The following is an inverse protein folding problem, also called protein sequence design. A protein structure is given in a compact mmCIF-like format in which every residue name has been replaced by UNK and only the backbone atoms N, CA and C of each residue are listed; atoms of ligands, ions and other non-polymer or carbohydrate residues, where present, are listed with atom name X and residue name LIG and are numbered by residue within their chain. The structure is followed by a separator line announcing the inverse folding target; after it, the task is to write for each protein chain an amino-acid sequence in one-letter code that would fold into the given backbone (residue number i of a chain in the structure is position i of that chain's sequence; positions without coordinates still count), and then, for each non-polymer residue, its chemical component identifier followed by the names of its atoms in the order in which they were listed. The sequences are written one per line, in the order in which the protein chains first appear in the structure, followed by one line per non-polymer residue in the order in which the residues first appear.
data_IF_158091390458
#
_entry.id   IF_158091390458
#
_cell.length_a   1.000
_cell.length_b   1.000
_cell.length_c   1.000
_cell.angle_alpha   90.00
_cell.angle_beta   90.00
_cell.angle_gamma   90.00
#
_symmetry.space_group_name_H-M   'P 1'
#
loop_
_entity.id
_entity.type
_entity.pdbx_description
1 polymer ?
#
# COMPACT_ATOMS: atom_id res chain seq x y z
N UNK A 1 32.84 -23.31 -9.61
CA UNK A 1 31.54 -22.94 -9.91
C UNK A 1 30.53 -22.03 -9.11
N UNK A 2 30.33 -20.62 -9.57
CA UNK A 2 29.29 -20.07 -8.62
C UNK A 2 27.14 -20.79 -8.64
N UNK A 3 26.91 -21.38 -7.29
CA UNK A 3 25.64 -21.86 -8.15
C UNK A 3 24.86 -20.84 -7.91
N UNK A 4 24.00 -20.30 -9.13
CA UNK A 4 23.02 -19.39 -9.04
C UNK A 4 21.62 -19.70 -7.86
N UNK A 5 21.77 -19.53 -6.71
CA UNK A 5 20.87 -19.42 -5.84
C UNK A 5 19.94 -18.83 -6.31
N UNK A 6 18.85 -19.66 -6.45
CA UNK A 6 17.19 -19.39 -6.66
C UNK A 6 17.05 -18.24 -5.71
N UNK A 7 16.16 -17.37 -5.89
CA UNK A 7 15.57 -16.40 -4.53
C UNK A 7 14.28 -17.17 -4.27
N UNK A 8 14.12 -16.70 -3.35
CA UNK A 8 12.91 -16.81 -2.21
C UNK A 8 12.07 -16.40 -3.35
N UNK A 9 10.40 -16.53 -2.16
CA UNK A 9 9.10 -15.99 -2.70
C UNK A 9 9.33 -14.86 -2.00
N UNK A 10 9.90 -14.73 -0.98
CA UNK A 10 9.99 -13.57 0.26
C UNK A 10 11.16 -12.52 -0.45
N UNK A 11 12.26 -13.29 -0.80
CA UNK A 11 13.27 -12.29 -1.87
C UNK A 11 13.01 -11.86 -2.71
N UNK A 12 11.98 -12.01 -3.82
CA UNK A 12 10.83 -11.68 -4.40
C UNK A 12 10.28 -10.36 -4.51
N UNK A 13 9.28 -10.52 -3.38
CA UNK A 13 7.94 -10.34 -2.62
C UNK A 13 9.01 -8.30 -2.33
N UNK A 14 9.98 -8.99 -1.56
CA UNK A 14 10.59 -7.66 -1.10
C UNK A 14 10.86 -7.02 -1.84
N UNK A 15 11.61 -7.23 -3.11
CA UNK A 15 12.01 -6.82 -4.32
C UNK A 15 10.78 -5.68 -5.15
N UNK A 16 10.07 -6.72 -5.17
CA UNK A 16 8.76 -5.95 -5.74
C UNK A 16 7.97 -4.69 -4.75
N UNK A 17 8.18 -4.83 -3.65
CA UNK A 17 7.99 -3.89 -2.63
C UNK A 17 8.69 -2.54 -2.57
N UNK A 18 10.41 -2.78 -2.98
CA UNK A 18 11.19 -1.74 -2.83
C UNK A 18 11.00 -1.03 -4.47
N UNK A 19 10.71 -2.06 -5.31
CA UNK A 19 10.67 -1.31 -6.64
C UNK A 19 9.40 -0.20 -6.65
N UNK A 20 8.40 -0.48 -6.24
CA UNK A 20 6.87 0.40 -5.51
C UNK A 20 7.24 1.16 -4.86
N UNK A 21 8.07 1.14 -3.97
CA UNK A 21 8.34 2.11 -2.77
C UNK A 21 8.90 3.54 -3.83
N UNK A 22 10.35 3.14 -3.82
CA UNK A 22 11.42 3.96 -4.71
C UNK A 22 10.44 4.75 -5.81
N UNK A 23 9.52 3.53 -6.62
CA UNK A 23 8.41 4.28 -7.44
C UNK A 23 7.84 5.81 -7.02
N UNK A 24 7.23 5.00 -5.83
CA UNK A 24 6.34 6.01 -4.98
C UNK A 24 7.09 7.34 -4.48
N UNK A 25 8.07 7.37 -3.96
CA UNK A 25 9.50 8.39 -3.74
C UNK A 25 9.71 9.34 -5.09
N UNK A 26 9.97 8.91 -5.86
CA UNK A 26 9.89 9.39 -6.71
C UNK A 26 9.40 10.13 -7.76
N UNK A 27 8.03 9.64 -7.47
CA UNK A 27 6.62 9.96 -7.94
C UNK A 27 5.84 11.37 -7.48
N UNK A 28 6.40 11.28 -5.77
CA UNK A 28 5.74 12.37 -5.31
C UNK A 28 7.19 13.46 -5.16
N UNK A 29 8.52 13.01 -5.60
CA UNK A 29 9.71 14.19 -5.46
C UNK A 29 9.28 14.99 -7.03
N UNK A 30 8.22 14.74 -7.82
CA UNK A 30 8.56 15.09 -9.44
C UNK A 30 6.88 15.54 -9.73
N UNK A 31 5.87 15.79 -8.09
CA UNK A 31 4.69 16.42 -8.40
C UNK A 31 3.53 15.78 -9.28
N UNK A 32 3.49 13.99 -9.36
CA UNK A 32 3.30 13.00 -9.49
C UNK A 32 1.83 13.16 -8.71
N UNK A 33 1.95 12.81 -7.58
CA UNK A 33 0.97 12.52 -6.50
C UNK A 33 0.31 13.63 -5.76
N UNK A 34 -0.35 13.92 -5.90
CA UNK A 34 -1.38 15.05 -5.12
C UNK A 34 -2.43 15.21 -5.22
N UNK A 35 -3.74 16.71 -4.91
CA UNK A 35 -4.78 16.65 -4.61
C UNK A 35 -5.24 16.68 -6.57
N UNK A 36 -6.48 15.68 -6.48
CA UNK A 36 -6.80 16.33 -8.11
C UNK A 36 -8.67 16.48 -7.81
N UNK A 37 -9.26 17.50 -8.11
CA UNK A 37 -11.00 18.06 -8.56
C UNK A 37 -11.22 16.86 -9.87
N UNK A 38 -12.29 15.99 -9.84
CA UNK A 38 -13.27 15.74 -11.08
C UNK A 38 -14.55 15.39 -10.53
N UNK A 39 -15.98 16.32 -11.44
CA UNK A 39 -16.80 15.93 -11.14
C UNK A 39 -17.77 16.29 -9.41
N UNK A 40 -16.83 17.34 -9.32
CA UNK A 40 -16.90 17.91 -7.53
C UNK A 40 -16.52 17.32 -5.88
N UNK A 41 -15.78 16.09 -6.87
CA UNK A 41 -15.03 15.37 -5.91
C UNK A 41 -13.43 15.66 -5.82
N UNK A 42 -12.82 15.70 -4.55
CA UNK A 42 -11.55 16.23 -4.71
C UNK A 42 -10.73 14.79 -3.87
N UNK A 43 -9.79 14.33 -5.05
CA UNK A 43 -9.36 12.79 -4.84
C UNK A 43 -7.91 13.52 -4.71
N UNK A 44 -7.61 13.23 -3.00
CA UNK A 44 -6.87 13.52 -2.35
C UNK A 44 -5.38 12.63 -2.99
N UNK A 45 -4.12 13.60 -2.64
CA UNK A 45 -2.69 12.33 -2.70
C UNK A 45 -2.68 11.33 -3.63
N UNK A 46 -3.03 11.74 -4.99
CA UNK A 46 -3.45 10.94 -5.72
C UNK A 46 -2.49 10.94 -6.92
N UNK A 47 -2.37 10.19 -8.23
CA UNK A 47 -1.68 9.83 -9.54
C UNK A 47 -3.04 9.78 -10.84
N UNK A 48 -2.62 10.21 -11.76
CA UNK A 48 -3.79 10.00 -12.92
C UNK A 48 -2.40 8.83 -14.17
N UNK A 49 -3.31 7.58 -14.00
CA UNK A 49 -2.36 6.57 -14.94
C UNK A 49 -2.10 6.96 -15.96
N UNK A 50 -2.79 7.51 -17.13
CA UNK A 50 -1.83 7.86 -18.60
C UNK A 50 -1.05 9.03 -18.16
N UNK A 51 -0.80 10.15 -17.23
CA UNK A 51 0.49 10.87 -17.15
C UNK A 51 1.64 9.94 -16.41
N UNK A 52 1.40 9.41 -15.55
CA UNK A 52 2.14 7.70 -15.09
C UNK A 52 2.87 7.45 -15.89
N UNK A 53 1.54 6.93 -16.95
CA UNK A 53 2.77 6.05 -18.01
C UNK A 53 3.45 6.89 -18.96
N UNK A 54 3.07 8.21 -18.95
CA UNK A 54 4.16 9.33 -20.07
C UNK A 54 5.24 9.61 -19.61
N UNK A 55 5.11 10.04 -17.77
CA UNK A 55 6.62 10.10 -16.88
C UNK A 55 7.17 8.89 -16.89
N UNK A 56 6.86 7.58 -17.08
CA UNK A 56 7.94 6.60 -16.79
C UNK A 56 8.50 6.53 -18.25
N UNK A 57 7.93 6.69 -19.56
CA UNK A 57 8.71 6.88 -20.92
C UNK A 57 9.64 7.83 -20.39
N UNK A 58 8.98 9.03 -20.15
CA UNK A 58 9.71 10.21 -20.06
C UNK A 58 11.05 10.14 -19.45
N UNK A 59 11.13 9.55 -18.64
CA UNK A 59 12.22 9.26 -17.33
C UNK A 59 13.11 7.98 -17.86
N UNK A 60 12.74 7.70 -18.62
CA UNK A 60 13.51 5.88 -19.14
C UNK A 60 13.36 4.96 -17.95
N UNK A 61 12.41 4.46 -17.05
CA UNK A 61 11.66 3.46 -16.02
C UNK A 61 11.23 2.56 -17.36
N UNK A 62 10.73 2.87 -17.83
CA UNK A 62 10.20 1.60 -18.97
C UNK A 62 10.11 2.29 -21.14
N UNK A 63 10.77 1.25 -21.71
CA UNK A 63 10.65 2.23 -22.90
C UNK A 63 9.07 1.76 -23.82
N UNK A 64 8.05 1.09 -23.50
CA UNK A 64 6.72 0.97 -23.87
C UNK A 64 5.70 1.34 -23.16
N UNK A 65 4.14 1.80 -23.53
CA UNK A 65 3.38 1.52 -23.17
C UNK A 65 2.66 0.71 -22.80
N UNK A 66 2.66 -0.53 -23.34
CA UNK A 66 2.02 -1.45 -22.93
C UNK A 66 2.69 -2.55 -21.75
N UNK A 67 4.06 -2.44 -21.99
CA UNK A 67 5.12 -2.62 -20.52
C UNK A 67 4.85 -2.26 -19.30
N UNK A 68 4.68 -0.48 -19.50
CA UNK A 68 4.41 0.49 -18.42
C UNK A 68 2.95 0.14 -17.96
N UNK A 69 1.96 -0.32 -18.29
CA UNK A 69 0.72 -0.79 -17.97
C UNK A 69 0.77 -2.07 -17.37
N UNK A 70 1.96 -3.13 -17.72
CA UNK A 70 2.10 -4.89 -17.20
C UNK A 70 2.79 -4.28 -16.13
N UNK A 71 3.63 -3.77 -15.79
CA UNK A 71 4.43 -3.36 -14.99
C UNK A 71 3.93 -2.70 -13.25
N UNK A 72 3.07 -1.59 -14.05
CA UNK A 72 1.85 -1.07 -12.68
C UNK A 72 1.22 -1.90 -12.44
N UNK A 73 0.15 -3.12 -13.18
CA UNK A 73 -0.75 -3.89 -13.12
C UNK A 73 0.17 -4.92 -12.06
N UNK A 74 1.72 -5.50 -11.95
CA UNK A 74 2.04 -6.22 -11.22
C UNK A 74 2.11 -5.49 -9.91
N UNK A 75 2.64 -4.44 -9.82
CA UNK A 75 2.68 -3.50 -8.57
C UNK A 75 1.56 -3.23 -7.87
N UNK A 76 0.18 -3.40 -8.16
CA UNK A 76 -1.25 -3.22 -8.15
C UNK A 76 -1.65 -4.46 -7.41
N UNK A 77 -1.17 -5.43 -7.83
CA UNK A 77 -1.64 -6.94 -7.54
C UNK A 77 -0.94 -7.34 -6.10
N UNK A 78 0.03 -6.61 -6.47
CA UNK A 78 1.46 -6.79 -4.78
C UNK A 78 0.80 -6.13 -3.94
N UNK A 79 -0.12 -5.03 -4.24
CA UNK A 79 -0.96 -4.13 -3.36
C UNK A 79 -0.64 -2.79 -2.72
N UNK A 80 0.91 -2.49 -3.64
CA UNK A 80 1.69 -1.45 -3.52
C UNK A 80 0.79 0.31 -3.84
N UNK A 81 -0.38 -0.10 -4.89
CA UNK A 81 -1.12 1.18 -4.82
C UNK A 81 -2.64 0.31 -5.62
N UNK A 82 -3.68 0.89 -5.46
CA UNK A 82 -4.83 1.08 -6.18
C UNK A 82 -5.82 2.17 -6.70
N UNK A 83 -6.78 1.29 -7.72
CA UNK A 83 -7.49 2.44 -7.54
C UNK A 83 -8.44 3.03 -7.10
N UNK A 84 -8.61 4.46 -6.86
CA UNK A 84 -8.80 5.33 -5.90
C UNK A 84 -10.30 5.02 -5.38
N UNK A 85 -11.66 3.68 -6.34
CA UNK A 85 -12.37 3.16 -5.63
C UNK A 85 -12.57 1.27 -5.65
N UNK A 86 -11.15 1.10 -5.74
CA UNK A 86 -10.84 -0.03 -6.00
C UNK A 86 -11.30 -0.94 -7.30
N UNK A 87 -12.61 -0.19 -7.89
CA UNK A 87 -13.15 -0.81 -9.42
C UNK A 87 -12.26 -1.35 -10.19
N UNK A 88 -10.94 -0.89 -10.55
CA UNK A 88 -10.05 -0.99 -11.63
C UNK A 88 -8.78 -1.83 -11.40
N UNK A 89 -8.63 -2.28 -12.19
CA UNK A 89 -7.02 -2.84 -12.42
C UNK A 89 -5.96 -1.28 -13.19
N UNK A 90 -4.73 -1.17 -13.44
CA UNK A 90 -4.31 -0.46 -13.42
C UNK A 90 -4.24 -0.19 -15.44
N UNK A 91 -4.52 0.95 -15.40
CA UNK A 91 -4.50 1.65 -17.11
C UNK A 91 -3.97 2.33 -17.41
N UNK A 92 -3.24 2.79 -18.76
CA UNK A 92 -3.59 4.40 -19.44
C UNK A 92 -4.94 4.74 -19.73
N UNK A 93 -5.15 5.23 -18.88
CA UNK A 93 -6.40 6.46 -18.76
C UNK A 93 -6.45 7.15 -17.55
N UNK A 94 -7.42 8.22 -17.89
CA UNK A 94 -7.48 9.20 -16.81
C UNK A 94 -8.11 9.38 -15.86
N UNK A 95 -7.93 7.73 -15.15
CA UNK A 95 -8.27 7.29 -13.70
C UNK A 95 -7.45 7.44 -13.00
N UNK A 96 -7.70 7.43 -11.71
CA UNK A 96 -7.26 7.84 -10.62
C UNK A 96 -6.60 6.65 -9.68
N UNK A 97 -5.44 6.90 -8.95
CA UNK A 97 -5.11 5.64 -8.52
C UNK A 97 -3.96 6.19 -7.43
N UNK A 98 -3.87 5.35 -6.32
CA UNK A 98 -3.08 6.00 -4.92
C UNK A 98 -1.92 4.61 -4.31
N UNK A 99 -1.20 5.51 -4.29
CA UNK A 99 -0.30 4.23 -3.05
C UNK A 99 -0.72 3.90 -1.87
N UNK A 100 -1.26 2.72 -1.51
CA UNK A 100 -1.65 1.80 0.31
C UNK A 100 -1.15 2.84 0.98
N UNK A 101 0.28 2.94 0.97
CA UNK A 101 1.23 3.63 2.07
C UNK A 101 0.97 5.29 2.07
N UNK A 102 -0.07 5.54 1.34
CA UNK A 102 -0.53 7.37 1.38
C UNK A 102 -1.59 8.13 2.34
N UNK A 103 -2.31 6.86 2.10
CA UNK A 103 -4.15 7.07 2.72
C UNK A 103 -4.50 6.12 4.01
N UNK A 104 -3.46 5.30 3.72
CA UNK A 104 -3.53 3.61 5.24
C UNK A 104 -5.16 3.03 5.10
N UNK A 105 -5.10 2.84 3.27
CA UNK A 105 -6.10 1.27 2.81
C UNK A 105 -4.52 0.26 2.63
N UNK A 106 -3.71 0.53 3.08
CA UNK A 106 -2.37 -0.96 3.46
C UNK A 106 -3.48 -1.59 4.22
N UNK A 107 -3.48 -3.14 3.24
CA UNK A 107 -3.13 -4.40 4.07
C UNK A 107 -2.95 -4.58 4.87
N UNK A 108 -2.96 -5.22 6.33
CA UNK A 108 -2.23 -5.69 7.47
C UNK A 108 -1.63 -6.55 7.14
N UNK A 109 -1.23 -6.87 5.80
CA UNK A 109 -0.02 -8.02 5.33
C UNK A 109 1.56 -7.95 6.51
N UNK A 110 1.38 -8.84 6.87
CA UNK A 110 2.83 -8.86 8.27
C UNK A 110 4.41 -9.32 7.04
N UNK A 111 4.01 -9.07 6.14
CA UNK A 111 5.42 -9.68 5.03
C UNK A 111 5.63 -8.18 4.78
N UNK A 112 4.58 -7.01 4.25
CA UNK A 112 4.89 -5.90 4.09
C UNK A 112 5.15 -4.91 4.91
N UNK A 113 4.31 -5.48 6.00
CA UNK A 113 4.89 -4.55 7.37
C UNK A 113 5.95 -4.75 7.74
N UNK A 114 6.91 -5.58 7.98
CA UNK A 114 8.03 -6.05 8.21
C UNK A 114 8.92 -5.55 7.40
N UNK A 115 8.81 -5.99 6.27
CA UNK A 115 9.64 -4.88 4.59
C UNK A 115 9.87 -3.08 5.51
N UNK A 116 8.85 -2.37 5.74
CA UNK A 116 8.32 -0.85 5.79
C UNK A 116 9.50 -1.20 7.28
N UNK A 117 8.93 -1.94 8.48
CA UNK A 117 10.09 -2.00 9.45
C UNK A 117 11.27 -1.76 9.63
N UNK A 118 11.52 -3.27 8.47
CA UNK A 118 13.30 -3.28 8.43
C UNK A 118 13.84 -1.81 6.84
N UNK A 119 13.33 -1.67 6.06
CA UNK A 119 13.47 -0.17 5.82
C UNK A 119 13.50 1.09 6.72
N UNK A 120 12.70 1.26 7.51
CA UNK A 120 12.90 2.21 8.56
C UNK A 120 13.97 2.13 9.25
N UNK A 121 14.51 1.18 9.86
CA UNK A 121 15.56 0.79 10.72
C UNK A 121 16.58 0.63 9.84
N UNK A 122 16.45 0.29 8.64
CA UNK A 122 18.04 0.47 8.27
C UNK A 122 18.38 2.04 7.62
N UNK A 123 17.36 2.67 7.47
CA UNK A 123 17.44 4.12 6.96
C UNK A 123 18.20 4.88 8.32
N UNK A 124 17.55 4.36 9.22
CA UNK A 124 17.80 5.27 10.66
C UNK A 124 19.58 4.33 10.91
N UNK A 125 19.85 3.66 10.95
CA UNK A 125 21.19 2.77 11.26
C UNK A 125 22.48 2.77 10.19
N UNK A 126 22.22 2.71 8.96
CA UNK A 126 22.83 2.78 7.64
C UNK A 126 24.23 3.39 7.77
N UNK A 127 23.85 4.36 8.49
CA UNK A 127 24.94 5.63 8.51
C UNK A 127 26.06 5.65 10.25
N UNK A 128 25.62 4.57 11.37
CA UNK A 128 25.61 4.88 12.66
C UNK A 128 26.85 3.76 12.65
N UNK A 129 27.76 3.85 12.86
CA UNK A 129 29.10 3.24 12.73
C UNK A 129 29.01 2.63 14.36
N UNK A 130 28.45 3.05 15.33
CA UNK A 130 27.89 2.32 16.96
C UNK A 130 27.11 1.01 17.17
N UNK A 131 26.33 1.25 15.61
CA UNK A 131 25.13 -0.33 15.37
C UNK A 131 26.39 -0.85 14.34
N UNK A 132 26.03 -0.03 12.84
CA UNK A 132 26.84 -1.04 11.90
C UNK A 132 28.01 -0.86 11.58
N UNK A 133 28.52 -1.90 11.18
CA UNK A 133 30.07 -2.02 11.63
C UNK A 133 30.85 -3.71 11.27
N UNK A 134 32.07 -3.48 10.72
CA UNK A 134 32.06 -4.53 10.53
C UNK A 134 33.10 -5.67 11.54
N UNK A 135 32.39 -7.11 11.39
CA UNK A 135 32.63 -7.57 12.42
C UNK A 135 33.52 -9.22 12.02
N UNK A 136 34.67 -9.29 12.73
CA UNK A 136 35.67 -10.38 12.01
C UNK A 136 35.50 -11.36 12.93
N UNK A 137 34.61 -12.67 12.97
CA UNK A 137 35.04 -13.57 13.37
C UNK A 137 35.65 -15.44 12.84
N UNK A 138 36.08 -16.08 13.35
CA UNK A 138 36.82 -17.43 12.74
C UNK A 138 37.59 -16.82 11.69
N UNK A 139 38.37 -16.00 11.56
CA UNK A 139 38.74 -15.08 10.15
C UNK A 139 38.54 -14.43 9.68
N UNK A 140 36.92 -14.21 9.15
CA UNK A 140 36.34 -13.72 8.22
C UNK A 140 35.56 -12.57 8.28
N UNK A 141 35.89 -12.06 7.27
CA UNK A 141 34.72 -10.36 7.68
C UNK A 141 33.78 -10.37 7.08
N UNK A 142 32.69 -10.42 8.25
CA UNK A 142 31.21 -9.75 7.55
C UNK A 142 31.21 -8.04 7.79
N UNK A 143 30.99 -7.96 6.46
CA UNK A 143 30.44 -6.08 6.60
C UNK A 143 29.55 -5.76 7.11
N UNK A 144 28.98 -4.39 7.65
CA UNK A 144 28.22 -3.71 7.73
C UNK A 144 27.28 -4.44 8.61
N UNK A 145 27.32 -5.20 9.53
CA UNK A 145 26.91 -5.63 10.52
C UNK A 145 26.50 -5.16 11.70
N UNK A 146 25.21 -5.83 12.53
CA UNK A 146 25.09 -5.57 13.98
C UNK A 146 24.83 -6.33 14.69
N UNK A 147 24.58 -6.27 16.10
CA UNK A 147 24.57 -7.05 17.03
C UNK A 147 22.79 -7.46 17.19
N UNK A 148 22.80 -8.04 17.74
CA UNK A 148 20.84 -8.64 18.35
C UNK A 148 20.51 -7.25 19.38
N UNK A 149 21.92 -7.52 20.22
CA UNK A 149 21.42 -6.20 21.48
C UNK A 149 21.58 -4.61 21.32
N UNK A 150 22.35 -4.41 20.64
CA UNK A 150 22.59 -2.86 19.58
C UNK A 150 21.47 -2.71 18.84
N UNK A 151 20.62 -3.88 18.27
CA UNK A 151 19.31 -3.10 17.31
C UNK A 151 18.36 -3.08 18.48
N UNK A 152 18.05 -3.89 19.66
CA UNK A 152 17.26 -4.09 20.21
C UNK A 152 17.80 -2.62 21.01
N UNK A 153 18.76 -2.38 21.77
CA UNK A 153 18.76 -0.83 22.38
C UNK A 153 18.38 0.93 21.56
N UNK A 154 18.86 0.21 20.58
CA UNK A 154 18.26 1.33 19.48
C UNK A 154 16.78 1.25 19.27
N UNK A 155 16.08 0.44 18.85
CA UNK A 155 14.68 0.22 19.03
C UNK A 155 14.36 0.38 20.00
N UNK A 156 14.33 0.73 21.06
CA UNK A 156 13.93 0.91 22.16
C UNK A 156 13.54 2.67 22.74
N UNK A 157 15.47 2.54 22.21
CA UNK A 157 15.67 4.58 22.37
C UNK A 157 15.17 5.35 21.21
N UNK A 158 14.64 4.48 20.43
CA UNK A 158 13.71 5.07 19.39
C UNK A 158 12.56 5.35 19.22
N UNK A 159 11.65 4.42 20.11
CA UNK A 159 10.31 4.27 20.22
C UNK A 159 9.61 3.04 19.61
N UNK A 160 10.41 2.44 19.17
CA UNK A 160 10.09 1.21 17.98
C UNK A 160 9.63 0.44 18.52
N UNK A 161 9.71 0.07 19.92
CA UNK A 161 8.90 -0.92 21.17
C UNK A 161 9.38 -0.42 21.71
N UNK A 162 8.20 -1.36 23.13
CA UNK A 162 8.63 -0.27 24.67
C UNK A 162 9.46 -1.48 25.23
N UNK A 163 9.45 -2.85 24.68
CA UNK A 163 10.23 -3.79 25.62
C UNK A 163 11.40 -4.84 24.91
N UNK A 164 11.97 -5.20 25.45
CA UNK A 164 13.43 -6.34 24.90
C UNK A 164 13.04 -7.29 24.34
N UNK A 165 11.59 -7.47 24.86
CA UNK A 165 11.16 -9.26 24.70
C UNK A 165 10.09 -8.64 23.25
N UNK A 166 9.63 -7.40 22.77
CA UNK A 166 8.59 -7.11 21.74
C UNK A 166 9.75 -6.72 20.66
N UNK A 167 11.06 -5.93 20.74
CA UNK A 167 11.89 -6.09 19.99
C UNK A 167 12.64 -7.63 19.77
N UNK A 168 12.93 -8.74 20.41
CA UNK A 168 13.08 -9.67 20.04
C UNK A 168 12.36 -10.17 18.57
N UNK A 169 10.82 -10.08 19.27
CA UNK A 169 9.79 -10.58 18.60
C UNK A 169 9.84 -10.03 17.14
N UNK A 170 10.13 -8.39 17.04
CA UNK A 170 10.13 -7.99 15.76
C UNK A 170 11.18 -8.07 14.89
N UNK A 171 12.50 -8.69 15.34
CA UNK A 171 13.67 -8.89 15.09
C UNK A 171 13.36 -10.33 14.61
N UNK A 172 12.87 -11.70 15.26
CA UNK A 172 12.82 -12.70 14.44
C UNK A 172 11.77 -12.40 13.30
N UNK A 173 11.02 -11.63 13.27
CA UNK A 173 9.62 -11.08 12.31
C UNK A 173 10.51 -10.81 10.90
N UNK A 174 11.57 -10.13 11.14
CA UNK A 174 12.32 -9.34 10.05
C UNK A 174 12.67 -10.67 9.72
N UNK A 175 13.59 -11.30 10.20
CA UNK A 175 14.82 -12.84 10.16
C UNK A 175 13.55 -13.92 9.55
N UNK A 176 12.32 -13.95 9.77
CA UNK A 176 11.50 -15.27 9.34
C UNK A 176 11.10 -14.89 7.68
N UNK A 177 11.28 -13.72 7.59
CA UNK A 177 11.19 -12.87 6.08
C UNK A 177 11.92 -13.02 5.55
N UNK A 178 13.51 -13.09 5.28
CA UNK A 178 14.61 -13.35 5.42
C UNK A 178 15.06 -11.36 4.65
N UNK A 179 14.54 -10.86 5.68
CA UNK A 179 14.87 -9.43 5.56
C UNK A 179 16.48 -9.24 6.27
N UNK A 180 16.36 -9.61 7.24
CA UNK A 180 17.93 -9.71 7.85
C UNK A 180 18.46 -11.34 8.22
N UNK A 181 19.46 -11.57 8.41
CA UNK A 181 19.99 -13.13 8.43
C UNK A 181 20.94 -13.30 9.68
N UNK A 182 21.10 -13.96 9.99
CA UNK A 182 22.52 -14.33 11.13
C UNK A 182 23.28 -14.37 10.12
N UNK A 183 24.68 -14.26 10.62
CA UNK A 183 26.22 -13.95 9.85
C UNK A 183 26.24 -15.55 9.56
N UNK A 184 25.88 -16.62 9.59
CA UNK A 184 26.75 -17.90 10.01
C UNK A 184 24.90 -18.99 9.52
N UNK A 185 23.75 -17.95 9.14
CA UNK A 185 22.85 -18.12 9.40
C UNK A 185 22.19 -19.34 10.42
N UNK A 186 23.09 -19.89 11.91
CA UNK A 186 22.94 -20.91 12.57
C UNK A 186 21.91 -20.60 13.39
N UNK A 187 21.69 -19.32 13.56
CA UNK A 187 20.69 -18.94 14.83
C UNK A 187 19.62 -17.37 14.61
N UNK A 188 18.40 -17.98 15.03
CA UNK A 188 17.31 -17.23 14.89
C UNK A 188 17.50 -15.94 15.75
N UNK A 189 16.84 -14.70 15.92
CA UNK A 189 17.13 -13.30 16.50
C UNK A 189 16.99 -13.55 17.48
N UNK A 190 17.95 -12.98 18.47
CA UNK A 190 17.86 -13.20 20.11
C UNK A 190 18.59 -11.82 20.52
N UNK A 191 18.32 -11.53 21.62
CA UNK A 191 19.47 -10.43 22.13
C UNK A 191 20.84 -10.74 22.49
N UNK A 192 21.58 -10.15 23.13
CA UNK A 192 23.37 -10.50 23.04
C UNK A 192 24.10 -10.43 21.65
N UNK A 193 25.23 -10.77 21.64
CA UNK A 193 26.38 -10.73 20.75
C UNK A 193 26.35 -11.53 19.71
N UNK A 194 24.89 -12.27 19.21
CA UNK A 194 25.04 -12.63 18.02
C UNK A 194 24.80 -11.67 16.77
N UNK A 195 25.36 -11.85 15.54
CA UNK A 195 25.63 -10.80 15.02
C UNK A 195 24.85 -11.04 13.58
N UNK A 196 24.00 -10.23 12.91
CA UNK A 196 22.79 -10.07 11.88
C UNK A 196 23.64 -9.17 11.19
N UNK A 197 22.95 -9.18 9.50
CA UNK A 197 22.87 -8.81 8.25
C UNK A 197 21.97 -8.29 7.70
N UNK A 198 21.51 -7.39 6.95
CA UNK A 198 20.35 -6.75 6.13
C UNK A 198 20.32 -8.11 4.96
N UNK A 199 19.55 -8.37 4.43
CA UNK A 199 19.64 -9.06 3.24
C UNK A 199 18.97 -8.38 2.38
N UNK A 200 18.19 -7.15 2.23
CA UNK A 200 17.56 -6.38 1.04
C UNK A 200 18.95 -5.41 1.28
N UNK A 201 19.90 -4.64 -0.28
CA UNK A 201 20.10 -3.82 -0.23
C UNK A 201 19.61 -2.89 -0.85
N UNK A 202 18.53 -1.97 0.36
CA UNK A 202 17.87 -0.70 0.39
C UNK A 202 18.17 0.26 -0.12
N UNK A 203 19.58 0.44 -0.51
CA UNK A 203 20.14 1.48 -1.54
C UNK A 203 20.55 0.99 -3.19
N UNK A 204 20.28 -0.02 -3.00
CA UNK A 204 20.18 -0.05 -4.33
C UNK A 204 18.99 0.26 -5.49
N UNK A 205 19.67 1.32 -6.44
CA UNK A 205 17.92 1.79 -7.07
C UNK A 205 17.41 1.09 -8.49
N UNK A 206 16.67 1.24 -8.73
CA UNK A 206 15.65 0.12 -9.78
C UNK A 206 14.93 0.97 -10.51
N UNK A 207 14.53 0.14 -11.57
CA UNK A 207 14.18 0.66 -12.55
C UNK A 207 12.44 -0.06 -12.97
N UNK A 208 11.70 0.83 -12.82
CA UNK A 208 10.49 -0.05 -12.82
C UNK A 208 10.78 -1.26 -13.89
N UNK A 209 11.15 -1.40 -15.00
CA UNK A 209 11.30 -2.16 -16.09
C UNK A 209 12.48 -3.52 -15.54
N UNK A 210 12.85 -3.38 -14.02
CA UNK A 210 13.51 -4.06 -13.70
C UNK A 210 12.62 -5.55 -12.93
N UNK A 211 11.18 -4.84 -12.71
CA UNK A 211 10.27 -6.24 -12.11
C UNK A 211 10.20 -7.35 -13.31
N UNK A 212 10.49 -7.37 -14.53
CA UNK A 212 10.17 -8.52 -15.09
C UNK A 212 11.88 -9.23 -15.41
N UNK A 213 12.59 -8.89 -14.70
CA UNK A 213 13.76 -9.92 -14.26
C UNK A 213 13.07 -10.89 -13.51
N UNK A 214 12.59 -10.18 -12.15
CA UNK A 214 11.93 -11.04 -10.95
C UNK A 214 11.00 -12.06 -11.26
N UNK A 215 10.51 -11.78 -12.35
CA UNK A 215 9.30 -12.90 -13.41
C UNK A 215 10.13 -13.77 -13.45
N UNK A 216 11.17 -13.66 -13.70
CA UNK A 216 12.33 -15.56 -14.36
C UNK A 216 12.68 -16.24 -13.27
N UNK A 217 12.73 -15.77 -12.11
CA UNK A 217 12.97 -16.24 -10.89
C UNK A 217 12.29 -16.91 -10.44
N UNK A 218 11.07 -16.59 -10.27
CA UNK A 218 9.76 -17.52 -9.45
C UNK A 218 8.90 -18.11 -10.67
N UNK A 219 8.99 -18.35 -11.31
CA UNK A 219 8.11 -18.55 -12.16
C UNK A 219 8.24 -20.72 -12.32
N UNK A 220 7.26 -21.34 -11.68
CA UNK A 220 7.07 -22.35 -12.03
C UNK A 220 5.72 -22.75 -11.17
N UNK A 221 5.03 -21.90 -10.38
CA UNK A 221 3.63 -22.58 -10.03
C UNK A 221 2.60 -21.07 -9.66
N UNK A 222 2.12 -20.97 -11.16
CA UNK A 222 0.94 -20.50 -11.07
C UNK A 222 0.24 -20.87 -12.79
N UNK A 223 -0.31 -21.96 -12.83
CA UNK A 223 -1.28 -22.43 -13.57
C UNK A 223 -2.58 -21.63 -13.23
N UNK A 224 -3.08 -20.88 -14.05
CA UNK A 224 -4.67 -20.84 -14.43
C UNK A 224 -5.01 -20.28 -15.63
N UNK A 225 -5.99 -20.82 -15.47
CA UNK A 225 -6.07 -20.56 -17.58
C UNK A 225 -6.75 -19.37 -17.91
N UNK A 226 -6.35 -18.77 -19.07
CA UNK A 226 -6.95 -18.45 -20.60
C UNK A 226 -5.96 -18.11 -21.03
N UNK A 227 -6.56 -18.57 -23.01
CA UNK A 227 -5.96 -18.61 -23.61
C UNK A 227 -5.69 -17.30 -24.57
N UNK A 228 -4.37 -16.47 -24.90
CA UNK A 228 -4.22 -15.95 -25.67
C UNK A 228 -2.57 -15.18 -25.29
N UNK A 229 -2.07 -16.39 -25.44
CA UNK A 229 -0.47 -16.26 -24.89
C UNK A 229 0.52 -16.28 -26.00
N UNK A 230 0.44 -15.23 -27.20
CA UNK A 230 1.33 -15.41 -28.51
C UNK A 230 1.92 -13.62 -28.28
N UNK A 231 1.86 -12.99 -27.70
CA UNK A 231 2.31 -11.66 -27.49
C UNK A 231 3.31 -11.83 -26.15
N UNK A 232 3.99 -12.01 -25.05
CA UNK A 232 5.15 -11.76 -24.42
C UNK A 232 6.06 -12.24 -24.81
N UNK A 233 6.73 -13.43 -25.84
CA UNK A 233 7.71 -13.61 -26.34
C UNK A 233 8.33 -12.45 -27.48
N UNK A 234 7.87 -11.89 -27.70
CA UNK A 234 8.04 -10.90 -29.16
C UNK A 234 8.97 -9.25 -27.93
N UNK A 235 8.63 -8.89 -27.00
CA UNK A 235 9.28 -8.15 -25.87
C UNK A 235 10.58 -8.56 -25.63
N UNK A 236 11.16 -9.22 -25.59
CA UNK A 236 11.45 -10.34 -24.18
C UNK A 236 13.32 -9.76 -25.00
N UNK A 237 13.45 -10.19 -25.98
CA UNK A 237 14.13 -9.90 -26.70
C UNK A 237 15.04 -8.80 -26.42
N UNK A 238 14.19 -7.94 -26.97
CA UNK A 238 14.63 -6.50 -26.99
C UNK A 238 14.86 -5.08 -25.98
N UNK A 239 14.33 -5.71 -24.48
CA UNK A 239 14.77 -5.55 -23.48
C UNK A 239 16.29 -6.06 -22.60
N UNK A 240 16.54 -7.10 -23.32
CA UNK A 240 17.74 -7.86 -22.79
C UNK A 240 18.74 -6.91 -23.10
N UNK A 241 18.82 -6.40 -24.82
CA UNK A 241 20.16 -6.44 -25.41
C UNK A 241 20.74 -5.03 -25.40
N UNK A 242 20.58 -4.76 -24.16
CA UNK A 242 21.05 -3.05 -23.82
C UNK A 242 21.56 -2.52 -22.41
N UNK A 243 21.34 -4.23 -21.73
CA UNK A 243 22.03 -4.01 -20.14
C UNK A 243 23.26 -4.62 -19.64
N UNK A 244 24.16 -3.17 -19.56
CA UNK A 244 25.82 -2.90 -18.79
C UNK A 244 26.57 -3.84 -19.57
N UNK A 245 27.49 -3.43 -20.01
CA UNK A 245 29.10 -3.69 -20.52
C UNK A 245 29.55 -3.80 -19.13
N UNK A 246 30.07 -4.58 -18.55
CA UNK A 246 31.06 -4.61 -17.63
C UNK A 246 33.05 -4.83 -17.61
N UNK A 247 33.15 -3.62 -16.91
CA UNK A 247 34.69 -3.25 -17.05
C UNK A 247 35.55 -3.93 -17.84
N UNK A 248 35.79 -3.27 -19.48
CA UNK A 248 37.28 -4.06 -19.48
C UNK A 248 38.06 -2.85 -20.61
N UNK A 249 39.57 -2.77 -20.64
CA UNK A 249 39.93 -1.87 -21.13
C UNK A 249 40.09 -1.87 -22.60
N UNK A 250 39.66 -0.93 -23.74
CA UNK A 250 40.45 -0.82 -24.90
C UNK A 250 40.37 1.08 -25.05
N UNK A 251 41.30 1.21 -25.89
CA UNK A 251 41.45 2.74 -26.37
C UNK A 251 40.71 3.37 -27.87
N UNK A 252 40.03 4.25 -27.81
CA UNK A 252 40.63 5.19 -29.19
C UNK A 252 39.83 4.34 -30.23
N UNK A 253 38.94 4.98 -31.27
CA UNK A 253 38.31 6.08 -31.19
C UNK A 253 36.90 6.42 -31.79
N UNK A 254 36.39 7.77 -32.03
CA UNK A 254 35.14 7.52 -32.97
C UNK A 254 33.86 7.97 -32.87
N UNK A 255 33.55 9.64 -32.68
CA UNK A 255 31.86 9.62 -32.70
C UNK A 255 30.68 8.61 -32.44
N UNK A 256 30.07 8.92 -31.44
CA UNK A 256 28.09 9.28 -32.11
C UNK A 256 27.23 9.95 -30.35
N UNK A 257 26.08 9.95 -30.92
CA UNK A 257 25.09 10.83 -30.49
C UNK A 257 24.97 10.51 -28.70
N UNK A 258 24.47 11.79 -28.51
CA UNK A 258 24.46 12.27 -27.17
C UNK A 258 23.15 11.58 -26.54
N UNK A 259 22.91 10.59 -26.03
CA UNK A 259 21.96 9.93 -25.20
C UNK A 259 21.77 10.43 -23.86
N UNK A 260 21.23 10.98 -23.51
CA UNK A 260 20.77 11.08 -21.73
C UNK A 260 20.44 9.77 -21.06
N UNK A 261 21.02 9.88 -20.46
CA UNK A 261 21.03 8.38 -19.21
C UNK A 261 20.13 9.20 -18.30
N UNK A 262 19.25 8.51 -18.11
CA UNK A 262 18.37 9.23 -16.93
C UNK A 262 18.71 9.04 -15.64
N UNK A 263 18.26 10.29 -14.66
CA UNK A 263 18.88 10.59 -13.31
C UNK A 263 18.76 8.93 -12.40
N UNK A 264 20.28 8.31 -11.95
CA UNK A 264 20.06 7.85 -10.62
C UNK A 264 20.13 8.69 -9.65
N UNK A 265 19.08 8.76 -8.81
CA UNK A 265 18.95 9.23 -7.86
C UNK A 265 19.70 8.84 -6.31
N UNK A 266 20.71 9.22 -6.45
CA UNK A 266 20.90 8.46 -4.50
C UNK A 266 20.03 8.99 -3.27
N UNK A 267 19.73 7.68 -2.81
CA UNK A 267 18.77 7.85 -1.87
C UNK A 267 19.15 8.12 -0.15
N UNK A 268 20.30 9.49 -0.45
CA UNK A 268 20.68 10.49 0.47
C UNK A 268 20.04 11.76 1.23
N UNK A 269 18.74 12.04 0.98
CA UNK A 269 18.50 13.16 1.85
C UNK A 269 16.83 13.14 2.93
N UNK A 270 16.76 12.61 3.59
CA UNK A 270 15.51 12.58 4.89
C UNK A 270 15.27 13.70 5.35
N UNK A 271 15.15 14.94 4.93
CA UNK A 271 14.67 16.43 5.55
C UNK A 271 13.68 15.61 6.26
N UNK A 272 13.37 16.58 7.91
CA UNK A 272 13.13 16.00 8.83
C UNK A 272 11.86 16.61 8.97
N UNK A 273 10.81 16.21 8.82
CA UNK A 273 9.21 16.42 9.70
C UNK A 273 8.81 14.88 10.53
N UNK A 274 8.14 15.00 11.67
CA UNK A 274 7.95 14.10 12.66
C UNK A 274 6.67 13.65 12.61
N UNK A 275 6.64 12.38 11.94
CA UNK A 275 5.15 10.98 11.75
C UNK A 275 5.92 9.94 12.75
N UNK A 276 5.85 10.19 13.91
CA UNK A 276 5.96 8.90 14.69
C UNK A 276 4.44 7.98 14.60
N UNK A 277 4.52 6.76 14.14
CA UNK A 277 3.50 5.66 14.34
C UNK A 277 2.82 5.12 15.42
N UNK A 278 1.94 6.60 16.20
CA UNK A 278 1.73 6.17 17.49
C UNK A 278 0.06 5.25 17.47
N UNK A 279 0.58 4.63 18.33
CA UNK A 279 -0.89 3.49 18.64
C UNK A 279 -1.38 4.14 19.78
N UNK A 280 -2.50 3.97 19.92
CA UNK A 280 -3.30 4.75 20.63
C UNK A 280 -4.67 4.10 21.25
N UNK A 281 -4.85 4.78 22.73
CA UNK A 281 -5.91 3.98 23.49
C UNK A 281 -6.01 4.92 24.01
N UNK A 282 -7.43 5.18 23.82
CA UNK A 282 -8.33 5.75 24.70
C UNK A 282 -8.33 6.84 25.89
N UNK A 283 -8.49 8.26 26.01
CA UNK A 283 -9.60 9.10 26.85
C UNK A 283 -8.41 9.71 27.71
N UNK A 284 -8.81 11.04 27.93
CA UNK A 284 -8.53 12.79 28.95
C UNK A 284 -7.56 12.75 29.01
N UNK A 285 -7.68 14.22 29.52
CA UNK A 285 -9.26 14.95 29.40
C UNK A 285 -8.29 16.95 29.74
N UNK A 286 -8.10 17.87 28.22
CA UNK A 286 -8.44 19.10 28.87
C UNK A 286 -7.51 19.99 29.02
N UNK A 287 -7.70 21.49 28.75
CA UNK A 287 -7.83 22.91 29.26
C UNK A 287 -6.27 23.77 28.55
N UNK A 288 -6.90 25.19 28.08
CA UNK A 288 -6.46 26.23 27.78
C UNK A 288 -4.81 26.47 28.04
N UNK A 289 -4.40 27.85 27.38
CA UNK A 289 -5.38 28.49 26.18
C UNK A 289 -4.04 29.51 25.40
N UNK A 290 -3.96 30.38 24.20
CA UNK A 290 -4.97 30.87 23.54
C UNK A 290 -4.82 30.46 22.02
N UNK A 291 -4.63 31.21 20.70
CA UNK A 291 -5.17 32.75 20.24
C UNK A 291 -3.66 33.70 20.67
N UNK A 292 -3.48 34.19 19.51
CA UNK A 292 -4.60 35.26 18.16
C UNK A 292 -3.31 35.40 16.72
N UNK A 293 -3.71 35.33 16.10
CA UNK A 293 -5.27 35.35 14.85
C UNK A 293 -4.99 35.29 13.85
N UNK A 294 -5.90 34.98 12.81
CA UNK A 294 -6.53 35.18 11.57
C UNK A 294 -5.97 35.53 10.45
N UNK A 295 -6.11 34.73 9.32
CA UNK A 295 -7.38 34.25 8.85
C UNK A 295 -7.11 33.60 7.04
N UNK A 296 -7.75 32.83 6.42
CA UNK A 296 -9.10 32.28 6.74
C UNK A 296 -9.80 30.83 5.88
N UNK A 297 -10.94 30.26 6.63
CA UNK A 297 -10.80 28.83 6.18
C UNK A 297 -11.47 28.15 5.00
N UNK A 298 -10.93 26.84 4.71
CA UNK A 298 -11.91 26.15 4.32
C UNK A 298 -11.70 24.71 4.83
N UNK A 299 -12.31 24.07 5.66
CA UNK A 299 -11.88 22.61 5.88
C UNK A 299 -12.06 21.50 4.77
N UNK A 300 -11.22 20.78 4.65
CA UNK A 300 -11.58 19.45 3.63
C UNK A 300 -11.81 18.22 4.44
N UNK A 301 -13.22 17.75 4.07
CA UNK A 301 -13.12 16.56 5.27
C UNK A 301 -12.66 15.17 4.93
N UNK A 302 -11.83 14.58 5.54
CA UNK A 302 -11.25 13.32 5.39
C UNK A 302 -12.36 12.32 4.52
N UNK A 303 -12.06 11.75 3.84
CA UNK A 303 -13.58 10.47 3.60
C UNK A 303 -13.23 9.22 5.00
N UNK A 304 -13.90 9.12 5.42
CA UNK A 304 -13.83 8.50 6.65
C UNK A 304 -13.64 6.64 5.72
N UNK A 305 -12.57 5.83 6.78
CA UNK A 305 -12.06 4.87 6.10
C UNK A 305 -13.33 3.92 6.50
N UNK A 306 -13.47 2.78 5.83
CA UNK A 306 -14.26 1.76 5.56
C UNK A 306 -14.88 1.01 7.53
N UNK A 307 -16.28 1.51 7.52
CA UNK A 307 -16.15 0.78 8.77
C UNK A 307 -16.61 -0.76 8.55
N UNK A 308 -16.57 -1.40 7.71
CA UNK A 308 -16.99 -2.99 7.41
C UNK A 308 -15.13 -3.90 7.68
N UNK A 309 -15.03 -4.65 8.54
CA UNK A 309 -14.05 -5.35 9.14
C UNK A 309 -14.11 -6.59 8.13
N UNK A 310 -14.68 -7.32 7.61
CA UNK A 310 -14.39 -8.23 6.64
C UNK A 310 -15.50 -8.45 5.26
N UNK A 311 -15.05 -8.23 4.34
CA UNK A 311 -16.01 -8.27 3.24
C UNK A 311 -16.99 -9.69 3.54
N UNK A 312 -18.32 -9.37 3.25
CA UNK A 312 -19.39 -10.19 3.45
C UNK A 312 -20.04 -10.04 1.99
N UNK A 313 -20.29 -11.04 1.56
CA UNK A 313 -21.24 -11.51 0.02
C UNK A 313 -22.25 -11.38 0.19
N UNK A 314 -23.20 -11.12 -1.39
CA UNK A 314 -24.17 -11.44 -1.31
C UNK A 314 -25.02 -12.57 -1.11
N UNK A 315 -24.59 -13.67 -1.10
CA UNK A 315 -24.92 -15.12 -1.02
C UNK A 315 -25.20 -14.95 0.69
N UNK A 316 -23.78 -14.87 1.15
CA UNK A 316 -24.05 -14.46 2.89
C UNK A 316 -25.15 -13.94 3.50
N UNK A 317 -25.77 -12.88 2.24
CA UNK A 317 -26.86 -11.85 2.51
C UNK A 317 -27.72 -12.66 2.45
N UNK A 318 -28.12 -13.35 1.93
CA UNK A 318 -29.86 -14.24 1.04
C UNK A 318 -29.59 -15.62 1.90
N UNK A 319 -28.38 -15.95 2.58
CA UNK A 319 -28.77 -17.71 3.09
C UNK A 319 -29.59 -17.77 3.82
N UNK A 320 -30.80 -18.47 4.57
CA UNK A 320 -31.95 -18.50 5.39
C UNK A 320 -31.24 -18.56 6.81
N UNK A 321 -30.55 -19.12 6.85
CA UNK A 321 -29.61 -19.63 7.91
C UNK A 321 -28.40 -18.03 8.60
N UNK A 322 -28.37 -17.53 7.43
CA UNK A 322 -27.09 -16.40 7.95
C UNK A 322 -27.29 -15.50 9.21
N UNK A 323 -26.56 -15.37 9.91
CA UNK A 323 -26.51 -14.50 11.14
C UNK A 323 -27.24 -12.81 11.10
N UNK A 324 -27.72 -12.60 9.71
CA UNK A 324 -28.43 -11.25 9.34
C UNK A 324 -29.97 -10.84 9.54
N UNK A 325 -29.96 -10.42 10.40
CA UNK A 325 -32.21 -10.15 10.89
C UNK A 325 -32.16 -9.16 9.83
N UNK A 326 -33.49 -8.98 9.04
CA UNK A 326 -34.14 -7.85 8.38
C UNK A 326 -34.74 -7.08 9.59
N UNK A 327 -34.42 -5.85 8.92
CA UNK A 327 -35.28 -4.56 9.44
C UNK A 327 -35.69 -4.00 8.51
N UNK A 328 -37.33 -3.43 8.49
CA UNK A 328 -37.74 -2.50 8.14
C UNK A 328 -37.54 -1.03 8.74
N UNK A 329 -37.16 0.43 7.99
CA UNK A 329 -37.14 1.44 8.13
C UNK A 329 -37.27 2.22 7.02
N UNK A 330 -38.93 3.52 7.80
CA UNK A 330 -38.87 4.27 6.69
C UNK A 330 -38.42 5.60 6.85
N UNK A 331 -37.66 6.52 6.41
CA UNK A 331 -36.78 7.19 6.78
C UNK A 331 -37.83 8.76 5.82
N UNK A 332 -38.49 9.69 7.05
CA UNK A 332 -38.33 11.12 6.20
C UNK A 332 -37.15 11.84 5.71
N UNK A 333 -37.31 12.76 4.48
CA UNK A 333 -36.06 13.56 4.90
C UNK A 333 -36.22 15.12 5.63
N UNK A 334 -35.00 15.55 5.64
CA UNK A 334 -35.21 17.27 6.08
C UNK A 334 -34.93 18.19 4.85
N UNK A 335 -34.09 18.96 5.02
CA UNK A 335 -33.85 20.11 4.43
C UNK A 335 -32.99 19.76 3.70
N UNK A 336 -31.77 19.03 4.08
CA UNK A 336 -30.44 18.85 3.46
C UNK A 336 -30.17 16.72 3.06
N UNK A 337 -31.52 16.57 3.18
CA UNK A 337 -31.80 15.29 2.99
C UNK A 337 -31.82 14.26 3.88
N UNK A 338 -31.36 13.03 3.59
CA UNK A 338 -32.10 12.04 4.58
C UNK A 338 -30.85 11.44 5.97
N UNK A 339 -29.96 12.26 5.64
CA UNK A 339 -28.74 12.12 7.31
C UNK A 339 -28.09 10.72 7.45
N UNK A 340 -27.56 10.35 5.87
CA UNK A 340 -26.67 8.86 5.97
C UNK A 340 -25.72 9.15 4.78
N UNK A 341 -24.58 8.02 4.73
CA UNK A 341 -23.94 7.79 3.65
C UNK A 341 -23.85 6.24 3.27
N UNK A 342 -23.67 5.68 2.36
CA UNK A 342 -23.50 4.25 1.48
C UNK A 342 -22.57 4.08 0.93
N UNK A 343 -22.02 2.96 1.08
CA UNK A 343 -20.27 2.33 0.46
C UNK A 343 -20.45 0.94 -0.11
N UNK A 344 -19.60 0.86 -0.90
CA UNK A 344 -19.96 -1.20 -1.31
C UNK A 344 -20.59 -1.25 -2.75
N UNK A 345 -19.83 -2.35 -3.44
CA UNK A 345 -19.93 -2.53 -4.65
C UNK A 345 -20.67 -3.79 -5.26
N UNK A 346 -21.83 -4.23 -4.00
CA UNK A 346 -22.62 -5.17 -3.70
C UNK A 346 -22.11 -6.29 -3.16
N UNK A 347 -22.35 -6.10 -1.78
CA UNK A 347 -23.49 -5.27 -1.41
C UNK A 347 -23.42 -4.14 -0.81
N UNK A 348 -24.06 -3.22 -0.89
CA UNK A 348 -24.28 -1.87 -0.53
C UNK A 348 -24.18 -2.08 0.82
N UNK A 349 -23.60 -1.31 1.70
CA UNK A 349 -23.96 -0.82 3.18
C UNK A 349 -24.20 0.44 3.69
N UNK A 350 -24.58 0.78 5.21
CA UNK A 350 -24.30 2.24 5.71
C UNK A 350 -22.88 2.77 6.33
N UNK A 351 -22.14 3.45 5.98
CA UNK A 351 -21.04 4.03 6.01
C UNK A 351 -20.83 5.09 7.23
N UNK A 352 -21.88 5.94 7.16
CA UNK A 352 -22.37 7.18 7.97
C UNK A 352 -23.81 6.90 8.75
N UNK A 353 -24.11 7.34 9.28
CA UNK A 353 -25.49 7.94 9.80
C UNK A 353 -25.11 9.25 10.53
N UNK A 354 -25.82 10.40 10.26
CA UNK A 354 -25.80 11.74 11.41
C UNK A 354 -26.60 11.07 12.52
N UNK A 355 -25.98 11.58 13.32
CA UNK A 355 -26.45 11.30 14.97
C UNK A 355 -27.60 12.07 15.25
N UNK A 356 -28.08 13.31 14.87
CA UNK A 356 -28.94 14.11 14.76
C UNK A 356 -30.07 13.86 13.58
N UNK A 357 -29.42 13.62 12.61
CA UNK A 357 -30.12 13.15 11.44
C UNK A 357 -31.70 12.18 10.93
N UNK A 358 -32.39 12.73 10.22
CA UNK A 358 -33.36 11.54 9.57
C UNK A 358 -33.55 9.97 9.98
N UNK A 359 -32.49 9.61 9.13
CA UNK A 359 -32.00 8.65 9.60
C UNK A 359 -31.66 8.08 10.91
N UNK A 360 -30.78 8.68 11.72
CA UNK A 360 -30.49 8.30 13.14
C UNK A 360 -31.89 8.18 13.88
N UNK A 361 -33.17 8.88 13.65
CA UNK A 361 -34.32 9.31 13.99
C UNK A 361 -34.69 7.85 13.73
N UNK A 362 -35.03 7.33 13.01
CA UNK A 362 -35.68 5.82 11.99
C UNK A 362 -34.64 4.98 12.59
N UNK A 363 -33.84 4.72 13.31
CA UNK A 363 -33.27 3.61 14.12
C UNK A 363 -32.24 3.00 13.06
N UNK A 364 -31.66 3.77 11.55
CA UNK A 364 -30.81 3.11 10.81
C UNK A 364 -29.17 3.25 11.52
N UNK A 365 -28.55 2.31 11.24
CA UNK A 365 -27.49 2.12 11.84
C UNK A 365 -26.26 1.87 10.94
N UNK A 366 -25.47 2.72 11.53
CA UNK A 366 -23.77 2.38 10.44
C UNK A 366 -23.74 0.49 10.50
N UNK A 367 -23.04 0.39 9.18
CA UNK A 367 -22.48 -1.06 9.24
C UNK A 367 -23.98 -1.69 9.20
N UNK A 368 -25.00 -1.44 8.95
CA UNK A 368 -26.25 -2.22 8.14
C UNK A 368 -25.98 -2.32 6.76
N UNK A 369 -26.56 -3.60 6.16
CA UNK A 369 -26.50 -3.56 4.62
C UNK A 369 -27.79 -3.03 4.02
N UNK A 370 -28.00 -2.95 3.05
CA UNK A 370 -29.24 -2.25 2.36
C UNK A 370 -29.72 -3.49 1.24
N UNK A 371 -30.83 -3.87 2.13
CA UNK A 371 -31.36 -5.32 1.08
C UNK A 371 -32.22 -4.85 -0.12
N UNK A 372 -33.01 -3.78 0.15
CA UNK A 372 -33.94 -3.49 -0.65
C UNK A 372 -34.16 -1.69 -0.35
N UNK A 373 -34.97 -0.80 -1.48
CA UNK A 373 -35.10 0.38 -1.57
C UNK A 373 -36.15 0.81 -2.34
N UNK A 374 -37.18 0.52 -1.35
CA UNK A 374 -38.91 1.03 -1.56
C UNK A 374 -39.62 -0.24 -2.17
N UNK A 375 -39.11 -1.27 -1.52
CA UNK A 375 -39.28 -2.65 -2.16
C UNK A 375 -38.42 -3.94 -3.43
N UNK A 376 -37.74 -2.39 -3.88
CA UNK A 376 -37.10 -3.13 -5.11
C UNK A 376 -35.41 -3.96 -4.13
N UNK A 377 -35.17 -5.00 -4.25
CA UNK A 377 -33.91 -5.50 -3.96
C UNK A 377 -32.72 -4.75 -4.68
N UNK A 378 -31.48 -4.39 -3.67
CA UNK A 378 -30.20 -4.01 -4.26
C UNK A 378 -29.01 -4.98 -3.69
N UNK A 379 -29.22 -5.92 -3.08
CA UNK A 379 -27.61 -6.50 -2.70
C UNK A 379 -26.66 -6.32 -3.68
N UNK A 380 -27.19 -6.81 -4.79
CA UNK A 380 -26.31 -7.22 -6.40
C UNK A 380 -26.23 -5.56 -6.90
N UNK A 381 -26.31 -4.58 -5.98
CA UNK A 381 -26.32 -3.48 -6.65
C UNK A 381 -25.08 -2.49 -5.91
N UNK A 382 -24.79 -1.55 -6.83
CA UNK A 382 -23.59 -0.72 -6.11
C UNK A 382 -23.93 0.54 -5.60
N UNK A 383 -23.08 1.44 -4.27
CA UNK A 383 -23.59 2.62 -3.78
C UNK A 383 -24.11 3.73 -4.88
N UNK A 384 -23.32 3.53 -6.12
CA UNK A 384 -24.22 4.34 -6.96
C UNK A 384 -25.44 4.49 -7.29
N UNK A 385 -25.81 3.55 -8.05
CA UNK A 385 -26.68 2.66 -8.23
C UNK A 385 -28.12 2.88 -7.31
N UNK A 386 -27.63 2.54 -5.82
CA UNK A 386 -28.44 2.59 -4.79
C UNK A 386 -29.15 4.21 -4.07
N UNK A 387 -27.66 4.54 -4.78
CA UNK A 387 -27.50 6.32 -4.08
C UNK A 387 -28.90 6.54 -5.13
N UNK A 388 -28.44 6.46 -6.64
CA UNK A 388 -29.42 6.88 -7.51
C UNK A 388 -31.39 6.50 -7.01
N UNK A 389 -31.09 4.95 -6.81
CA UNK A 389 -32.75 5.16 -6.29
C UNK A 389 -33.09 5.68 -4.87
N UNK A 390 -32.52 6.00 -4.31
CA UNK A 390 -32.90 6.36 -2.94
C UNK A 390 -33.17 8.04 -3.30
N UNK A 391 -32.47 8.79 -4.60
CA UNK A 391 -32.38 10.08 -4.88
C UNK A 391 -33.71 10.47 -5.23
N UNK A 392 -34.51 9.39 -6.20
CA UNK A 392 -35.22 9.30 -7.15
C UNK A 392 -36.74 9.37 -5.88
N UNK A 393 -36.45 9.44 -4.92
CA UNK A 393 -37.58 9.47 -3.68
C UNK A 393 -37.44 10.84 -3.67
N UNK A 394 -38.77 11.85 -3.31
CA UNK A 394 -38.59 12.72 -2.88
C UNK A 394 -38.65 12.98 -1.37
N UNK A 395 -39.57 12.99 -0.13
CA UNK A 395 -39.74 13.36 1.01
C UNK A 395 -39.30 12.00 1.79
N UNK A 396 -39.26 10.96 1.32
CA UNK A 396 -39.66 9.51 2.20
C UNK A 396 -38.53 8.32 1.33
N UNK A 397 -38.03 7.73 1.81
CA UNK A 397 -37.52 6.44 1.18
C UNK A 397 -37.54 5.16 2.73
N UNK A 398 -38.15 4.49 2.39
CA UNK A 398 -38.43 2.85 3.03
C UNK A 398 -37.48 1.92 2.45
N UNK A 399 -36.15 1.72 3.45
CA UNK A 399 -35.14 0.64 3.14
C UNK A 399 -35.32 -0.37 4.30
N UNK A 400 -35.66 -1.83 3.78
CA UNK A 400 -35.10 -3.29 4.14
C UNK A 400 -33.94 -2.76 4.57
N UNK A 401 -33.13 -3.45 6.17
CA UNK A 401 -31.52 -3.30 6.25
C UNK A 401 -31.46 -4.66 6.87
N UNK A 402 -30.40 -5.49 7.04
CA UNK A 402 -29.48 -6.16 7.61
C UNK A 402 -29.00 -5.54 8.52
N UNK A 403 -29.00 -6.36 9.89
CA UNK A 403 -28.18 -6.07 10.91
C UNK A 403 -27.31 -7.81 11.16
N UNK A 404 -26.09 -7.61 11.57
CA UNK A 404 -25.59 -8.96 12.59
C UNK A 404 -25.96 -8.58 13.28
N UNK A 405 -26.52 -10.26 13.70
CA UNK A 405 -27.23 -10.49 14.89
C UNK A 405 -26.38 -11.05 15.97
N UNK A 406 -25.41 -10.51 16.79
CA UNK A 406 -24.95 -11.42 17.88
C UNK A 406 -26.01 -11.73 18.82
N UNK A 407 -25.65 -13.10 19.18
CA UNK A 407 -26.13 -13.58 20.66
C UNK A 407 -24.99 -13.05 21.56
N UNK A 408 -25.74 -12.56 22.79
CA UNK A 408 -24.96 -12.19 23.52
C UNK A 408 -24.14 -13.02 24.93
#
# INVERSE_FOLDING_TARGET
MQRTRTKSTSSVKQEILLIGEQLRFVMNTQDLIHDRKYRFRTYRICFMGTQTVDWLIKTGHIHSREAAVIAMNILQDNHIFHHVCDDHQFKDEKLFYRFRRDDGSYTEDKDTEAFYTGHFIFNKIKNCREIMRDHTDAGHVYRDTFTGSCLIDWMIKNEVVFSRNEAVQKGRELLEREIIKHVTDDYHFRDGNYKYQFCIDFNQPYLLSDIFRLRRTGSRTYSNNNNNNNGLEYFDHNYISRGRHTSGSISSTGSSCHGNMPPLIHFNHFGVENTSPSISSSHRDSINSLQSSLSSNSDSEIEPKSVIVRQVSVFELEEPNSPYKKKSIKIMSDSVGYGFVIRGDGPTYVQIVDPMGPAASAGLKVRQYIYSVNGERVLHKNHIEVGEMIKKQADCVTLVVLSHYKER
#
